data_IF_437780540782
#
_entry.id   IF_437780540782
#
_cell.length_a   1.000
_cell.length_b   1.000
_cell.length_c   1.000
_cell.angle_alpha   90.00
_cell.angle_beta   90.00
_cell.angle_gamma   90.00
#
_symmetry.space_group_name_H-M   'P 1'
#
loop_
_entity.id
_entity.type
_entity.pdbx_description
1 polymer ?
#
# COMPACT_ATOMS: atom_id res chain seq x y z
N UNK A 1 -18.80 -0.19 -13.37
CA UNK A 1 -17.40 0.11 -14.22
C UNK A 1 -16.60 -1.14 -12.97
N UNK A 2 -16.51 -2.32 -12.90
CA UNK A 2 -15.62 -2.69 -11.87
C UNK A 2 -14.13 -2.80 -12.46
N UNK A 3 -13.49 -1.97 -11.57
CA UNK A 3 -11.89 -2.33 -11.59
C UNK A 3 -11.20 -3.35 -11.74
N UNK A 4 -10.54 -3.33 -13.06
CA UNK A 4 -9.42 -4.86 -13.39
C UNK A 4 -8.95 -5.72 -11.83
N UNK A 5 -8.86 -5.19 -10.95
CA UNK A 5 -8.32 -5.73 -10.06
C UNK A 5 -9.80 -6.42 -8.86
N UNK A 6 -11.07 -5.91 -9.04
CA UNK A 6 -12.13 -6.52 -8.56
C UNK A 6 -12.68 -8.13 -9.60
N UNK A 7 -12.27 -7.52 -10.23
CA UNK A 7 -12.92 -8.92 -11.32
C UNK A 7 -11.54 -10.17 -10.79
N UNK A 8 -10.31 -9.21 -10.91
CA UNK A 8 -9.22 -10.31 -10.40
C UNK A 8 -9.66 -11.20 -8.87
N UNK A 9 -10.21 -9.94 -8.25
CA UNK A 9 -10.35 -10.35 -6.81
C UNK A 9 -11.40 -12.07 -6.59
N UNK A 10 -12.40 -11.48 -7.50
CA UNK A 10 -12.98 -12.79 -7.66
C UNK A 10 -13.05 -14.16 -8.65
N UNK A 11 -12.07 -14.20 -8.97
CA UNK A 11 -11.44 -15.56 -9.59
C UNK A 11 -9.95 -15.85 -9.07
N UNK A 12 -9.88 -15.27 -8.00
CA UNK A 12 -8.07 -15.84 -7.63
C UNK A 12 -8.81 -15.26 -6.20
N UNK A 13 -7.89 -16.30 -5.25
CA UNK A 13 -7.83 -16.31 -3.63
C UNK A 13 -7.09 -14.58 -3.41
N UNK A 14 -7.94 -13.95 -2.86
CA UNK A 14 -8.25 -12.21 -2.41
C UNK A 14 -6.80 -12.30 -1.59
N UNK A 15 -6.32 -13.13 -0.36
CA UNK A 15 -5.47 -13.33 0.37
C UNK A 15 -4.10 -13.60 -0.40
N UNK A 16 -3.90 -14.46 -1.40
CA UNK A 16 -2.61 -14.40 -2.30
C UNK A 16 -2.66 -13.21 -3.12
N UNK A 17 -3.56 -12.58 -4.17
CA UNK A 17 -3.49 -11.39 -4.42
C UNK A 17 -2.89 -10.13 -3.97
N UNK A 18 -3.59 -10.15 -2.81
CA UNK A 18 -2.86 -9.11 -1.66
C UNK A 18 -1.06 -9.49 -1.01
N UNK A 19 -0.92 -11.26 -1.04
CA UNK A 19 0.47 -11.13 -0.77
C UNK A 19 1.32 -11.04 -1.78
N UNK A 20 0.95 -11.18 -3.15
CA UNK A 20 1.34 -10.09 -4.65
C UNK A 20 1.67 -9.13 -4.22
N UNK A 21 0.81 -8.32 -4.28
CA UNK A 21 0.96 -6.79 -4.21
C UNK A 21 1.45 -6.61 -3.29
N UNK A 22 1.81 -7.04 -1.98
CA UNK A 22 2.78 -6.75 -0.56
C UNK A 22 4.06 -6.65 -1.18
N UNK A 23 4.25 -7.92 -2.14
CA UNK A 23 5.82 -8.63 -2.29
C UNK A 23 6.27 -7.57 -3.35
N UNK A 24 5.39 -7.37 -4.37
CA UNK A 24 5.64 -5.97 -5.29
C UNK A 24 5.63 -4.79 -4.60
N UNK A 25 4.77 -4.29 -4.01
CA UNK A 25 5.62 -3.23 -2.89
C UNK A 25 7.16 -2.68 -2.68
N UNK A 26 7.55 -3.92 -2.21
CA UNK A 26 9.37 -3.88 -2.04
C UNK A 26 9.61 -3.09 -2.67
N UNK A 27 9.82 -3.83 -3.78
CA UNK A 27 10.71 -4.06 -4.93
C UNK A 27 10.69 -2.39 -6.10
N UNK A 28 9.44 -1.95 -6.02
CA UNK A 28 8.73 -0.67 -5.78
C UNK A 28 9.36 0.59 -5.09
N UNK A 29 9.44 0.10 -3.95
CA UNK A 29 9.95 1.50 -3.05
C UNK A 29 11.94 1.16 -2.97
N UNK A 30 12.51 -0.24 -3.19
CA UNK A 30 13.57 -0.26 -3.61
C UNK A 30 13.99 0.63 -4.99
N UNK A 31 13.42 0.82 -6.00
CA UNK A 31 13.85 1.41 -6.96
C UNK A 31 13.58 2.79 -6.30
N UNK A 32 13.47 3.15 -5.65
CA UNK A 32 13.40 4.69 -5.51
C UNK A 32 14.18 5.71 -5.51
N UNK A 33 15.89 5.08 -4.91
CA UNK A 33 16.47 5.82 -4.94
C UNK A 33 17.66 5.94 -6.35
N UNK A 34 17.46 5.10 -7.90
CA UNK A 34 17.71 4.80 -9.05
C UNK A 34 16.69 5.64 -9.85
N UNK A 35 15.31 5.75 -9.49
CA UNK A 35 14.18 5.89 -10.38
C UNK A 35 14.14 7.51 -9.90
N UNK A 36 14.29 7.86 -9.14
CA UNK A 36 14.38 9.34 -8.87
C UNK A 36 15.18 10.34 -9.51
N UNK A 37 16.57 9.92 -10.08
CA UNK A 37 17.86 10.29 -10.55
C UNK A 37 17.16 9.92 -12.06
N UNK A 38 15.96 9.67 -12.73
CA UNK A 38 15.41 10.06 -14.05
C UNK A 38 14.13 10.08 -14.22
N UNK A 39 13.77 11.30 -15.05
CA UNK A 39 12.11 11.68 -14.74
C UNK A 39 11.61 10.75 -15.18
N UNK A 40 11.76 9.71 -16.45
CA UNK A 40 11.03 8.81 -17.24
C UNK A 40 10.47 7.58 -15.73
N UNK A 41 11.55 7.53 -15.61
CA UNK A 41 11.51 6.23 -14.54
C UNK A 41 10.95 6.68 -13.33
N UNK A 42 10.91 7.68 -12.72
CA UNK A 42 10.15 8.26 -11.63
C UNK A 42 8.55 8.31 -11.80
N UNK A 43 8.28 8.58 -13.09
CA UNK A 43 6.39 8.81 -13.86
C UNK A 43 6.49 7.20 -13.68
N UNK A 44 6.66 6.22 -14.73
CA UNK A 44 6.51 4.95 -14.47
C UNK A 44 6.77 3.97 -13.24
N UNK A 45 7.72 4.69 -12.34
CA UNK A 45 7.59 3.79 -10.81
C UNK A 45 6.35 4.20 -10.01
N UNK A 46 5.77 5.83 -10.54
CA UNK A 46 4.78 5.97 -9.56
C UNK A 46 3.74 5.50 -10.13
N UNK A 47 3.62 5.59 -11.53
CA UNK A 47 2.73 4.88 -12.19
C UNK A 47 1.98 3.39 -11.90
N UNK A 48 2.96 2.46 -11.85
CA UNK A 48 3.11 1.32 -11.23
C UNK A 48 2.82 1.17 -9.91
N UNK A 49 3.78 1.70 -8.84
CA UNK A 49 3.85 1.79 -7.56
C UNK A 49 2.61 2.20 -6.62
N UNK A 50 1.85 3.31 -7.78
CA UNK A 50 0.67 3.93 -7.41
C UNK A 50 -0.76 2.76 -7.81
N UNK A 51 -0.65 2.06 -8.64
CA UNK A 51 -1.29 1.45 -9.38
C UNK A 51 -1.34 -0.20 -8.17
N UNK A 52 -0.44 -0.46 -7.67
CA UNK A 52 0.19 -1.53 -6.73
C UNK A 52 -0.55 -1.22 -5.37
N UNK A 53 -0.81 -0.29 -4.98
CA UNK A 53 -1.38 0.85 -3.50
C UNK A 53 -2.68 0.51 -3.64
N UNK A 54 -3.48 1.43 -4.83
CA UNK A 54 -4.93 1.16 -4.92
C UNK A 54 -5.55 -0.29 -5.01
N UNK A 55 -4.56 -0.80 -5.81
CA UNK A 55 -4.85 -2.45 -5.74
C UNK A 55 -5.14 -3.25 -4.27
N UNK A 56 -4.37 -3.12 -3.90
CA UNK A 56 -4.27 -3.32 -2.20
C UNK A 56 -5.15 -3.01 -1.20
N UNK A 57 -5.25 -1.18 -1.11
CA UNK A 57 -6.63 -0.81 -0.62
C UNK A 57 -8.04 -1.46 -1.16
N UNK A 58 -7.90 -1.69 -2.33
CA UNK A 58 -9.67 -2.49 -3.16
C UNK A 58 -9.69 -4.09 -2.48
N UNK A 59 -8.12 -4.98 -2.74
CA UNK A 59 -8.67 -6.28 -1.40
C UNK A 59 -8.57 -5.96 -0.68
N UNK A 60 -8.07 -4.96 0.58
CA UNK A 60 -8.55 -4.84 1.78
C UNK A 60 -10.14 -5.26 2.20
N UNK A 61 -10.69 -3.83 1.48
CA UNK A 61 -12.04 -3.90 1.48
C UNK A 61 -12.69 -4.64 1.05
N UNK A 62 -12.35 -5.53 -0.19
CA UNK A 62 -13.30 -6.62 -0.46
C UNK A 62 -13.61 -7.63 0.57
N UNK A 63 -12.05 -7.86 1.33
CA UNK A 63 -11.74 -8.62 2.14
C UNK A 63 -12.57 -8.43 3.41
N UNK A 64 -12.24 -7.24 3.85
CA UNK A 64 -13.51 -6.71 4.97
C UNK A 64 -14.73 -7.00 4.57
N UNK A 65 -15.51 -6.54 4.01
CA UNK A 65 -16.83 -7.09 3.46
C UNK A 65 -16.86 -8.41 3.12
N UNK A 66 -16.55 -9.03 3.03
CA UNK A 66 -16.18 -10.47 3.00
C UNK A 66 -16.38 -11.35 4.34
N UNK A 67 -15.84 -10.55 5.26
CA UNK A 67 -14.87 -11.33 6.76
C UNK A 67 -16.55 -10.82 7.51
N UNK A 68 -16.68 -9.55 7.20
CA UNK A 68 -17.82 -9.06 8.39
C UNK A 68 -18.64 -8.62 7.37
N UNK A 69 -20.36 -8.81 8.55
CA UNK A 69 -21.21 -8.18 7.84
C UNK A 69 -21.97 -7.35 9.14
N UNK A 70 -23.30 -7.24 8.49
CA UNK A 70 -24.37 -6.70 9.65
C UNK A 70 -23.50 -5.15 10.72
N UNK A 71 -24.08 -5.35 11.99
CA UNK A 71 -23.07 -4.40 12.68
C UNK A 71 -21.61 -4.61 13.45
N UNK A 72 -21.29 -5.49 12.37
CA UNK A 72 -19.43 -6.09 12.54
C UNK A 72 -18.74 -5.17 11.40
N UNK A 73 -19.83 -5.28 10.13
CA UNK A 73 -18.99 -4.15 9.64
C UNK A 73 -19.50 -2.95 9.38
N UNK A 74 -20.41 -2.29 9.99
CA UNK A 74 -20.29 -0.98 10.47
C UNK A 74 -18.88 -0.33 11.56
N UNK A 75 -18.91 -1.01 12.49
CA UNK A 75 -17.92 -0.90 13.11
C UNK A 75 -16.59 -0.78 12.47
N UNK A 76 -16.26 -1.84 11.36
CA UNK A 76 -15.17 -1.68 11.30
C UNK A 76 -15.01 -0.23 10.12
N UNK A 77 -15.86 0.21 9.36
CA UNK A 77 -16.06 1.39 8.78
C UNK A 77 -15.96 2.47 9.40
N UNK A 78 -16.59 2.55 10.28
CA UNK A 78 -16.04 3.44 11.54
C UNK A 78 -14.51 4.05 11.88
N UNK A 79 -14.11 3.07 11.73
CA UNK A 79 -12.36 2.72 12.48
C UNK A 79 -11.36 3.20 11.35
N UNK A 80 -11.95 2.14 9.82
CA UNK A 80 -11.69 2.89 8.79
C UNK A 80 -10.70 4.75 8.34
N UNK A 81 -11.54 5.50 8.54
CA UNK A 81 -11.24 6.46 8.80
C UNK A 81 -9.73 7.19 9.48
N UNK A 82 -10.17 6.55 10.98
CA UNK A 82 -9.43 6.80 11.94
C UNK A 82 -7.91 6.02 11.82
N UNK A 83 -8.04 5.03 11.06
CA UNK A 83 -6.85 4.43 11.00
C UNK A 83 -5.91 5.45 9.50
N UNK A 84 -7.06 5.68 8.76
CA UNK A 84 -6.42 6.27 7.55
C UNK A 84 -5.93 7.60 7.96
N UNK A 85 -6.38 8.30 9.07
CA UNK A 85 -5.69 9.49 9.57
C UNK A 85 -5.08 9.71 10.65
N UNK A 86 -4.43 8.03 11.33
CA UNK A 86 -3.43 8.28 12.03
C UNK A 86 -2.11 8.01 10.86
N UNK A 87 -2.71 7.17 9.86
CA UNK A 87 -1.55 7.19 8.21
C UNK A 87 -1.25 8.16 8.21
N UNK A 88 -2.20 9.07 7.94
CA UNK A 88 -2.05 10.56 7.11
C UNK A 88 -1.23 12.01 8.13
N UNK A 89 -1.37 11.26 9.17
CA UNK A 89 -0.04 11.65 10.23
C UNK A 89 1.26 11.44 10.32
N UNK A 90 0.68 10.35 10.71
CA UNK A 90 2.47 9.60 10.89
C UNK A 90 3.21 9.70 9.80
N UNK A 91 3.19 9.25 8.57
CA UNK A 91 3.63 9.41 7.18
C UNK A 91 4.57 10.37 7.12
N UNK A 92 3.72 12.03 6.89
CA UNK A 92 4.69 13.01 6.76
C UNK A 92 5.28 13.20 8.03
N UNK A 93 5.12 13.16 9.27
CA UNK A 93 6.19 12.90 10.27
C UNK A 93 7.46 12.18 10.35
N UNK A 94 7.01 10.74 9.96
CA UNK A 94 8.11 9.68 9.68
C UNK A 94 8.65 9.85 8.62
N UNK A 95 7.92 10.05 7.19
CA UNK A 95 9.08 10.65 6.39
C UNK A 95 9.55 11.73 6.34
N UNK A 96 9.46 13.71 6.95
CA UNK A 96 10.26 14.41 7.18
C UNK A 96 11.05 13.95 8.25
N UNK A 97 10.99 13.23 9.23
CA UNK A 97 12.35 12.67 10.11
C UNK A 97 12.94 11.62 9.58
N UNK A 98 12.88 10.79 8.50
CA UNK A 98 13.89 10.20 7.79
C UNK A 98 14.47 10.79 6.63
N UNK A 99 14.00 12.21 5.90
CA UNK A 99 14.96 13.03 5.42
C UNK A 99 15.48 14.17 5.79
N UNK A 100 15.31 14.18 7.31
CA UNK A 100 16.28 14.92 8.15
C UNK A 100 17.83 14.08 7.90
N UNK A 101 17.68 13.06 8.41
CA UNK A 101 18.92 11.70 8.76
C UNK A 101 19.54 11.59 7.34
N UNK A 102 18.76 11.03 6.39
CA UNK A 102 20.07 11.40 5.31
C UNK A 102 18.97 11.92 3.84
N UNK A 103 19.58 11.88 3.22
CA UNK A 103 19.18 12.59 1.66
C UNK A 103 18.28 11.23 0.93
N UNK A 104 18.44 10.12 1.35
CA UNK A 104 17.91 9.03 0.60
C UNK A 104 16.72 8.57 2.27
N UNK A 105 16.40 9.29 3.18
CA UNK A 105 15.87 8.41 4.07
C UNK A 105 14.22 8.05 3.51
N UNK A 106 13.45 8.78 2.74
CA UNK A 106 12.67 8.42 2.48
C UNK A 106 12.24 6.86 1.86
N UNK A 107 13.24 7.14 0.30
CA UNK A 107 13.25 6.10 0.06
C UNK A 107 13.35 4.74 0.99
N UNK A 108 13.97 4.90 1.93
CA UNK A 108 14.75 3.36 2.89
C UNK A 108 13.15 3.38 3.97
N UNK A 109 12.86 4.56 4.39
CA UNK A 109 11.51 4.39 5.13
C UNK A 109 10.03 3.71 4.55
N UNK A 110 10.12 4.12 3.30
CA UNK A 110 8.75 3.66 2.08
C UNK A 110 9.33 1.88 2.11
N UNK A 111 10.41 1.55 2.17
CA UNK A 111 10.94 0.32 1.65
C UNK A 111 11.08 -0.54 2.96
N UNK A 112 10.96 0.07 4.10
CA UNK A 112 11.25 -0.28 5.76
C UNK A 112 9.46 -1.20 5.36
N UNK A 113 8.37 -0.01 5.74
CA UNK A 113 7.04 0.04 5.77
C UNK A 113 6.13 -0.63 4.83
N UNK A 114 7.38 -0.94 3.36
CA UNK A 114 6.34 -2.29 3.15
C UNK A 114 6.67 -3.83 3.38
N UNK A 115 8.10 -3.43 3.76
CA UNK A 115 8.65 -4.79 4.07
C UNK A 115 7.89 -4.80 5.16
N UNK A 116 7.44 -4.35 6.23
CA UNK A 116 6.67 -4.37 7.63
C UNK A 116 5.16 -5.12 6.95
N UNK A 117 5.44 -4.61 5.90
CA UNK A 117 3.66 -4.37 5.80
C UNK A 117 3.41 -6.20 5.04
N UNK A 118 4.49 -6.19 4.10
CA UNK A 118 4.47 -7.75 3.32
C UNK A 118 4.89 -8.74 4.71
N UNK A 119 5.51 -8.61 5.75
CA UNK A 119 5.94 -9.75 7.02
C UNK A 119 4.48 -9.74 7.49
N UNK A 120 3.44 -8.86 7.75
CA UNK A 120 2.28 -8.63 8.77
C UNK A 120 1.40 -9.51 7.53
N UNK A 121 1.38 -9.64 6.01
CA UNK A 121 0.67 -10.13 5.29
C UNK A 121 0.71 -11.61 5.11
N UNK A 122 1.98 -12.47 5.66
CA UNK A 122 2.02 -13.79 5.39
C UNK A 122 1.78 -14.52 6.86
#
# INVERSE_FOLDING_TARGET
>A
MQLPIGWLADRYDRKRLLLLCSALSVPGALCWPIALGHLWCSYALLFCWGGVFVGIYTLMMTLIGARFQGAALTRVYTLLPLAWGAGALSGPLLGGAAMSVTRQGLPWLAALLCSLFLCLAL
#
